data_IF_194879417804
#
_entry.id   IF_194879417804
#
_cell.length_a   1.000
_cell.length_b   1.000
_cell.length_c   1.000
_cell.angle_alpha   90.00
_cell.angle_beta   90.00
_cell.angle_gamma   90.00
#
_symmetry.space_group_name_H-M   'P 1'
#
loop_
_entity.id
_entity.type
_entity.pdbx_description
1 polymer ?
#
# COMPACT_ATOMS: atom_id res chain seq x y z
N UNK A 1 -3.80 48.29 -19.47
CA UNK A 1 -3.44 46.87 -19.76
C UNK A 1 -3.02 46.34 -18.32
N UNK A 2 -3.91 45.74 -17.84
CA UNK A 2 -3.05 44.73 -16.50
C UNK A 2 -2.57 43.69 -17.14
N UNK A 3 -1.40 43.17 -16.72
CA UNK A 3 -0.83 42.02 -17.23
C UNK A 3 -0.65 40.27 -16.26
N UNK A 4 -1.96 39.94 -17.08
CA UNK A 4 -2.30 38.39 -16.32
C UNK A 4 -1.51 37.61 -16.68
N UNK A 5 -0.30 37.63 -15.82
CA UNK A 5 0.46 36.19 -16.29
C UNK A 5 0.43 35.73 -14.80
N UNK A 6 -1.14 34.56 -15.00
CA UNK A 6 -1.16 33.42 -14.04
C UNK A 6 -0.49 32.47 -14.94
N UNK A 7 0.65 32.38 -14.74
CA UNK A 7 1.22 31.13 -15.08
C UNK A 7 0.89 29.89 -14.24
N UNK A 8 0.10 29.01 -14.24
CA UNK A 8 -0.22 27.40 -13.85
C UNK A 8 0.72 27.04 -13.42
N UNK A 9 1.82 27.47 -12.84
CA UNK A 9 2.86 26.87 -12.03
C UNK A 9 2.35 26.14 -10.89
N UNK A 10 2.26 24.63 -10.76
CA UNK A 10 2.17 23.81 -9.47
C UNK A 10 2.90 24.19 -8.59
N UNK A 11 1.77 24.83 -7.54
CA UNK A 11 2.64 25.36 -6.23
C UNK A 11 3.40 24.63 -5.34
N UNK A 12 4.48 24.84 -5.68
CA UNK A 12 5.38 23.57 -4.77
C UNK A 12 5.07 22.92 -3.05
N UNK A 13 4.63 24.12 -2.82
CA UNK A 13 4.59 24.14 -1.18
C UNK A 13 3.38 23.45 -1.15
N UNK A 14 2.54 23.38 -1.98
CA UNK A 14 0.89 22.51 -2.25
C UNK A 14 1.66 21.19 -1.98
N UNK A 15 2.14 20.72 -3.03
CA UNK A 15 2.68 19.51 -3.95
C UNK A 15 3.06 19.30 -2.66
N UNK A 16 4.40 19.56 -1.92
CA UNK A 16 5.10 19.48 -0.80
C UNK A 16 4.12 18.76 0.43
N UNK A 17 3.13 19.76 0.58
CA UNK A 17 2.01 19.11 1.96
C UNK A 17 1.64 18.06 1.66
N UNK A 18 0.60 17.71 0.05
CA UNK A 18 0.14 16.95 -0.19
C UNK A 18 1.05 15.66 -0.40
N UNK A 19 1.91 15.20 -0.51
CA UNK A 19 3.03 14.50 -0.54
C UNK A 19 3.25 14.35 0.98
N UNK A 20 3.39 14.86 2.05
CA UNK A 20 3.99 14.70 3.25
C UNK A 20 2.82 14.05 4.03
N UNK A 21 1.80 14.69 3.53
CA UNK A 21 0.65 14.59 4.00
C UNK A 21 0.03 12.82 3.98
N UNK A 22 0.37 12.47 2.32
CA UNK A 22 -0.06 11.13 1.90
C UNK A 22 0.62 10.03 2.11
N UNK A 23 2.24 10.80 2.52
CA UNK A 23 2.97 9.61 2.96
C UNK A 23 3.20 9.79 4.70
N UNK A 24 3.25 10.24 5.51
CA UNK A 24 2.52 9.74 6.79
C UNK A 24 1.34 9.27 7.21
N UNK A 25 0.40 9.29 6.31
CA UNK A 25 -1.01 8.81 6.50
C UNK A 25 -0.71 7.17 6.28
N UNK A 26 0.41 6.51 6.20
CA UNK A 26 0.83 5.05 6.02
C UNK A 26 1.57 4.41 6.47
N UNK A 27 1.73 5.58 8.13
CA UNK A 27 3.22 4.96 8.87
C UNK A 27 1.96 5.36 10.35
N UNK A 28 2.13 4.13 10.79
CA UNK A 28 1.36 3.61 12.10
C UNK A 28 2.49 3.14 13.00
N UNK A 29 2.45 2.77 14.49
CA UNK A 29 3.06 1.86 15.43
C UNK A 29 2.82 0.39 15.14
N UNK A 30 4.08 0.03 14.97
CA UNK A 30 4.69 -1.48 14.78
C UNK A 30 3.72 -2.21 15.82
N UNK A 31 3.32 -1.79 16.87
CA UNK A 31 2.21 -2.48 17.66
C UNK A 31 0.95 -2.89 17.41
N UNK A 32 0.27 -2.10 16.36
CA UNK A 32 -0.97 -1.38 15.71
C UNK A 32 -1.08 -2.99 14.36
N UNK A 33 -2.12 -3.89 14.53
CA UNK A 33 -2.09 -5.32 14.04
C UNK A 33 -2.79 -4.98 12.61
N UNK A 34 -2.46 -4.14 11.91
CA UNK A 34 -3.25 -3.96 10.65
C UNK A 34 -1.68 -4.15 9.77
N UNK A 35 -2.00 -4.33 8.54
CA UNK A 35 -1.91 -4.57 7.40
C UNK A 35 -2.55 -3.40 6.33
N UNK A 36 -1.28 -2.33 5.47
CA UNK A 36 -1.54 -1.59 4.41
C UNK A 36 -1.24 -2.46 3.48
N UNK A 37 -2.48 -2.62 2.59
CA UNK A 37 -2.04 -2.74 1.30
C UNK A 37 -2.53 -1.73 0.58
N UNK A 38 -1.79 -1.20 -0.94
CA UNK A 38 -1.75 -0.93 -2.05
C UNK A 38 -1.82 -1.59 -3.49
N UNK A 39 -3.04 -1.29 -4.45
CA UNK A 39 -2.84 -1.74 -5.79
C UNK A 39 -2.14 -0.51 -6.25
N UNK A 40 -1.34 -0.99 -7.24
CA UNK A 40 -0.80 -0.06 -8.39
C UNK A 40 -1.16 -0.75 -9.44
N UNK A 41 -1.01 0.48 -10.32
CA UNK A 41 -1.69 0.66 -11.69
C UNK A 41 -3.09 0.08 -11.65
N UNK A 42 -4.33 0.16 -11.12
CA UNK A 42 -5.36 -0.57 -11.31
C UNK A 42 -6.02 -0.41 -12.65
N UNK A 43 -6.20 -1.39 -13.13
CA UNK A 43 -7.24 -1.21 -14.48
C UNK A 43 -8.39 -0.45 -14.18
N UNK A 44 -8.41 0.53 -14.96
CA UNK A 44 -10.07 1.49 -15.06
C UNK A 44 -10.92 1.95 -16.59
N UNK A 45 -11.99 0.52 -16.59
CA UNK A 45 -12.57 1.18 -17.55
C UNK A 45 -13.94 1.21 -17.48
N UNK A 46 -14.93 0.93 -18.17
CA UNK A 46 -16.19 1.02 -18.15
C UNK A 46 -16.69 -0.70 -17.32
N UNK A 47 -15.90 -1.93 -17.27
CA UNK A 47 -15.98 -2.57 -16.72
C UNK A 47 -15.39 -3.21 -15.46
N UNK A 48 -14.00 -2.41 -15.72
CA UNK A 48 -13.09 -2.54 -14.16
C UNK A 48 -13.27 -1.16 -13.61
N UNK A 49 -13.23 -1.20 -12.09
CA UNK A 49 -12.98 0.18 -11.38
C UNK A 49 -12.38 -0.91 -10.20
N UNK A 50 -11.43 0.08 -9.74
CA UNK A 50 -10.63 0.34 -8.61
C UNK A 50 -11.01 1.53 -7.74
N UNK A 51 -11.91 1.04 -6.63
CA UNK A 51 -12.45 2.55 -5.75
C UNK A 51 -11.62 2.87 -4.12
N UNK A 52 -10.43 1.31 -4.22
CA UNK A 52 -9.97 1.49 -2.78
C UNK A 52 -8.67 1.11 -3.08
N UNK A 53 -7.63 1.90 -4.11
CA UNK A 53 -6.73 1.41 -4.27
C UNK A 53 -5.51 0.96 -3.45
N UNK A 54 -5.60 1.74 -2.26
CA UNK A 54 -5.27 1.64 -0.86
C UNK A 54 -5.84 1.81 0.54
N UNK A 55 -5.29 1.21 1.71
CA UNK A 55 -6.12 0.90 2.51
C UNK A 55 -5.57 0.14 3.70
N UNK A 56 -6.46 0.20 4.87
CA UNK A 56 -5.54 -0.74 6.14
C UNK A 56 -6.26 -2.24 6.24
N UNK A 57 -6.07 -3.01 7.05
CA UNK A 57 -6.81 -4.34 7.29
C UNK A 57 -6.11 -5.45 7.90
N UNK A 58 -6.73 -6.06 8.25
CA UNK A 58 -6.23 -7.45 9.52
C UNK A 58 -6.52 -8.74 8.96
N UNK A 59 -7.07 -8.53 7.91
CA UNK A 59 -7.01 -9.77 7.05
C UNK A 59 -7.28 -9.01 5.10
N UNK A 60 -6.36 -10.34 4.53
CA UNK A 60 -6.74 -9.75 2.99
C UNK A 60 -6.97 -10.92 2.49
N UNK A 61 -8.37 -11.03 1.27
CA UNK A 61 -8.32 -12.24 0.93
C UNK A 61 -7.79 -12.00 -0.67
N UNK A 62 -6.87 -12.55 -1.32
CA UNK A 62 -6.31 -12.31 -2.72
C UNK A 62 -6.90 -13.74 -3.67
N UNK A 63 -7.32 -13.27 -4.58
CA UNK A 63 -7.39 -14.11 -5.63
C UNK A 63 -7.17 -13.83 -7.46
N UNK A 64 -6.33 -14.44 -7.49
CA UNK A 64 -5.55 -14.11 -8.95
C UNK A 64 -6.49 -14.46 -9.97
N UNK A 65 -6.50 -13.43 -11.36
CA UNK A 65 -6.95 -13.33 -12.36
C UNK A 65 -5.69 -13.30 -13.53
N UNK A 66 -4.94 -13.36 -12.90
CA UNK A 66 -3.34 -13.33 -14.19
C UNK A 66 -3.10 -14.70 -15.05
N UNK A 67 -2.90 -14.65 -16.24
CA UNK A 67 -2.18 -15.44 -16.55
C UNK A 67 -0.67 -15.98 -15.96
N UNK A 68 -0.09 -15.20 -15.97
CA UNK A 68 2.00 -15.20 -15.43
C UNK A 68 1.53 -14.43 -14.80
N UNK A 69 1.44 -14.63 -13.23
CA UNK A 69 1.71 -13.79 -12.21
C UNK A 69 2.32 -14.30 -10.71
N UNK A 70 3.14 -13.45 -10.26
CA UNK A 70 3.51 -14.23 -8.98
C UNK A 70 3.97 -13.68 -7.81
N UNK A 71 3.85 -14.31 -6.54
CA UNK A 71 3.69 -13.72 -5.36
C UNK A 71 5.01 -14.20 -4.85
N UNK A 72 5.70 -12.37 -4.23
CA UNK A 72 6.42 -12.44 -3.59
C UNK A 72 6.29 -11.97 -2.15
N UNK A 73 7.18 -12.79 -1.73
CA UNK A 73 6.79 -12.57 0.47
C UNK A 73 8.12 -12.25 0.64
N UNK A 74 8.65 -11.16 1.13
CA UNK A 74 9.87 -10.84 2.08
C UNK A 74 11.13 -10.28 1.08
N UNK A 75 11.09 -10.57 -0.28
CA UNK A 75 11.81 -10.21 -1.14
C UNK A 75 12.78 -11.25 -1.61
N UNK A 76 12.83 -12.56 -0.86
CA UNK A 76 13.63 -13.69 -0.77
C UNK A 76 12.64 -14.75 -2.00
N UNK A 77 11.59 -14.81 -1.03
CA UNK A 77 10.26 -16.08 -1.77
C UNK A 77 9.83 -15.26 -2.85
N UNK A 78 9.01 -16.78 -3.85
CA UNK A 78 8.36 -16.23 -4.88
C UNK A 78 7.20 -17.80 -5.26
N UNK A 79 6.29 -17.30 -5.76
CA UNK A 79 5.03 -18.94 -5.79
C UNK A 79 4.57 -18.12 -7.63
N UNK A 80 4.32 -18.88 -7.57
CA UNK A 80 3.41 -19.10 -8.79
C UNK A 80 2.36 -18.57 -8.52
N UNK A 81 1.47 -17.77 -9.02
CA UNK A 81 0.13 -17.23 -8.51
C UNK A 81 -0.75 -16.86 -9.84
N UNK A 82 -0.91 -17.68 -11.05
CA UNK A 82 -2.12 -17.32 -11.93
C UNK A 82 -3.48 -17.69 -11.61
N UNK A 83 -4.01 -17.69 -12.68
CA UNK A 83 -5.59 -17.45 -12.35
C UNK A 83 -5.99 -18.67 -11.28
N UNK A 84 -7.32 -18.28 -10.88
CA UNK A 84 -7.70 -19.37 -9.88
C UNK A 84 -6.73 -19.04 -8.88
N UNK A 85 -5.60 -19.36 -8.83
CA UNK A 85 -4.48 -18.88 -7.02
C UNK A 85 -5.92 -18.37 -6.17
N UNK A 86 -5.43 -18.42 -5.12
CA UNK A 86 -6.20 -17.85 -3.62
C UNK A 86 -5.45 -17.73 -2.31
N UNK A 87 -4.56 -16.78 -1.85
CA UNK A 87 -4.12 -16.39 -0.93
C UNK A 87 -5.03 -16.03 0.02
N UNK A 88 -4.89 -16.21 1.39
CA UNK A 88 -5.26 -15.10 2.73
C UNK A 88 -4.23 -14.78 3.47
N UNK A 89 -4.36 -13.55 3.83
CA UNK A 89 -2.57 -13.02 4.46
C UNK A 89 -3.55 -12.49 5.70
N UNK A 90 -3.19 -12.65 6.75
CA UNK A 90 -3.26 -12.26 8.30
C UNK A 90 -2.31 -11.87 9.20
N UNK A 91 -3.13 -11.02 10.19
CA UNK A 91 -2.36 -11.00 11.28
C UNK A 91 -2.31 -11.66 12.71
N UNK A 92 -1.75 -12.69 13.23
CA UNK A 92 -1.96 -12.72 14.71
C UNK A 92 -1.43 -12.92 15.47
N UNK A 93 -1.64 -13.03 16.66
CA UNK A 93 -0.81 -12.43 17.79
C UNK A 93 0.20 -13.80 17.90
N UNK A 94 -0.14 -15.35 17.88
CA UNK A 94 0.63 -15.75 18.20
C UNK A 94 1.81 -16.12 17.03
N UNK A 95 1.56 -15.46 15.93
CA UNK A 95 2.74 -15.34 14.86
C UNK A 95 4.03 -14.06 15.55
N UNK A 96 3.43 -13.28 16.57
CA UNK A 96 4.41 -12.13 16.56
C UNK A 96 5.94 -12.29 16.78
N UNK A 97 7.08 -11.88 16.31
CA UNK A 97 8.17 -11.41 16.59
C UNK A 97 8.51 -10.81 17.94
N UNK A 98 9.21 -10.90 18.46
CA UNK A 98 9.76 -10.60 20.05
C UNK A 98 10.79 -9.63 19.95
N UNK A 99 10.54 -8.52 20.19
CA UNK A 99 11.63 -7.79 20.19
C UNK A 99 12.13 -7.31 21.82
N UNK A 100 13.82 -7.28 21.82
CA UNK A 100 14.52 -7.34 23.33
C UNK A 100 14.47 -5.93 23.24
N UNK A 101 14.51 -4.99 24.19
CA UNK A 101 14.86 -3.46 23.96
C UNK A 101 15.57 -4.31 25.21
N UNK A 102 17.28 -3.47 24.96
CA UNK A 102 18.06 -2.88 26.09
C UNK A 102 18.48 -2.07 26.98
N UNK A 103 18.31 -1.87 27.95
CA UNK A 103 18.94 -0.62 28.56
C UNK A 103 20.18 0.26 28.46
N UNK A 104 20.20 0.80 28.27
CA UNK A 104 21.66 1.53 28.37
C UNK A 104 21.94 2.27 30.13
N UNK A 105 23.10 1.48 30.25
CA UNK A 105 23.95 1.77 31.51
C UNK A 105 24.19 3.15 32.03
#
# INVERSE_FOLDING_TARGET
>A
MTNNNNKDGVQHDLVQKVTDSYAKSFIFEASDPQMLYAIRDPMQNKVYSCKKPYGVGSKLHIRSRCWDATLCIDGDTSFVFNDGSSITVQILPEDALRTVVLDED
#
